data_IF_417877173980
#
_entry.id   IF_417877173980
#
_cell.length_a   1.000
_cell.length_b   1.000
_cell.length_c   1.000
_cell.angle_alpha   90.00
_cell.angle_beta   90.00
_cell.angle_gamma   90.00
#
_symmetry.space_group_name_H-M   'P 1'
#
loop_
_entity.id
_entity.type
_entity.pdbx_description
1 polymer ?
#
# COMPACT_ATOMS: atom_id res chain seq x y z
N UNK A 1 -18.17 2.92 4.38
CA UNK A 1 -16.78 2.15 4.47
C UNK A 1 -16.28 2.54 5.71
N UNK A 2 -15.60 2.05 6.61
CA UNK A 2 -14.66 3.12 7.40
C UNK A 2 -13.23 2.62 6.75
N UNK A 3 -12.64 3.31 5.54
CA UNK A 3 -11.42 3.62 5.41
C UNK A 3 -10.02 3.79 6.19
N UNK A 4 -10.23 4.46 7.36
CA UNK A 4 -9.19 4.46 8.06
C UNK A 4 -9.20 3.33 8.86
N UNK A 5 -9.99 2.31 9.00
CA UNK A 5 -10.18 0.77 9.69
C UNK A 5 -9.40 0.25 8.96
N UNK A 6 -9.59 0.27 7.71
CA UNK A 6 -8.86 -0.63 6.30
C UNK A 6 -7.56 -0.68 6.36
N UNK A 7 -7.12 0.67 5.79
CA UNK A 7 -6.03 1.27 5.65
C UNK A 7 -4.58 1.04 7.24
N UNK A 8 -5.24 1.16 8.12
CA UNK A 8 -4.81 0.88 9.43
C UNK A 8 -4.46 -0.88 9.56
N UNK A 9 -5.85 -1.76 9.52
CA UNK A 9 -5.33 -2.95 9.03
C UNK A 9 -4.16 -3.30 8.51
N UNK A 10 -4.26 -2.61 7.21
CA UNK A 10 -3.59 -2.64 6.07
C UNK A 10 -1.45 -2.41 6.67
N UNK A 11 -1.79 -1.77 7.24
CA UNK A 11 -0.72 -0.96 8.15
C UNK A 11 0.41 -1.91 8.80
N UNK A 12 -1.07 -2.96 9.79
CA UNK A 12 -0.33 -3.91 10.21
C UNK A 12 0.49 -4.72 9.74
N UNK A 13 0.24 -5.39 8.29
CA UNK A 13 0.73 -6.38 7.64
C UNK A 13 2.58 -5.93 7.23
N UNK A 14 2.90 -4.29 7.16
CA UNK A 14 3.84 -4.25 6.96
C UNK A 14 4.83 -3.01 8.28
N UNK A 15 4.20 -3.79 9.54
CA UNK A 15 4.68 -2.93 10.81
C UNK A 15 6.44 -3.18 10.99
N UNK A 16 6.55 -4.42 11.12
CA UNK A 16 8.28 -5.18 10.86
C UNK A 16 9.14 -4.62 10.17
N UNK A 17 8.83 -4.97 8.72
CA UNK A 17 9.39 -4.21 7.56
C UNK A 17 9.79 -2.50 7.79
N UNK A 18 8.18 -1.93 7.85
CA UNK A 18 8.78 -0.12 7.89
C UNK A 18 9.46 -0.04 9.24
N UNK A 19 9.77 -0.46 10.46
CA UNK A 19 10.25 -0.61 11.49
C UNK A 19 11.63 -1.10 10.95
N UNK A 20 11.89 -1.83 10.63
CA UNK A 20 13.69 -2.13 10.16
C UNK A 20 14.09 -0.96 9.08
N UNK A 21 13.41 -1.11 7.77
CA UNK A 21 13.89 0.15 7.02
C UNK A 21 13.99 1.37 7.78
N UNK A 22 12.69 1.93 8.23
CA UNK A 22 12.45 3.34 8.90
C UNK A 22 14.02 3.90 9.11
N UNK A 23 14.45 2.12 10.33
CA UNK A 23 15.56 2.36 11.33
C UNK A 23 17.00 2.52 10.07
N UNK A 24 16.87 1.55 9.08
CA UNK A 24 18.19 1.52 8.14
C UNK A 24 18.05 3.15 7.29
N UNK A 25 17.00 3.37 7.01
CA UNK A 25 17.06 4.65 6.19
C UNK A 25 17.79 6.38 7.36
N UNK A 26 17.19 5.88 8.67
CA UNK A 26 17.60 6.61 9.47
C UNK A 26 17.14 7.97 9.91
N UNK A 27 15.71 6.87 10.43
CA UNK A 27 14.26 8.16 10.30
C UNK A 27 14.79 8.97 11.77
N UNK A 28 15.07 8.27 12.62
CA UNK A 28 15.66 9.13 13.78
C UNK A 28 16.62 10.65 13.52
N UNK A 29 17.29 10.60 12.78
CA UNK A 29 18.23 11.55 12.16
C UNK A 29 17.49 12.52 11.16
N UNK A 30 16.17 11.88 10.40
CA UNK A 30 15.69 12.71 9.62
C UNK A 30 15.47 13.95 9.87
N UNK A 31 15.08 15.02 8.96
CA UNK A 31 14.67 16.63 9.78
C UNK A 31 13.29 16.50 8.56
N UNK A 32 13.31 16.14 7.76
CA UNK A 32 11.91 15.84 7.03
C UNK A 32 11.41 14.39 6.10
N UNK A 33 9.96 13.95 6.71
CA UNK A 33 10.01 12.96 5.74
C UNK A 33 8.58 13.08 4.64
N UNK A 34 8.58 12.57 4.05
CA UNK A 34 6.79 12.61 3.02
C UNK A 34 6.32 11.24 2.66
N UNK A 35 5.12 11.08 3.26
CA UNK A 35 4.49 10.12 2.50
C UNK A 35 3.71 10.30 0.92
N UNK A 36 4.13 9.84 0.45
CA UNK A 36 3.19 9.83 -0.76
C UNK A 36 2.06 8.90 -1.08
N UNK A 37 0.54 9.48 -1.12
CA UNK A 37 -0.13 8.26 -1.09
C UNK A 37 -0.49 8.44 0.23
N UNK A 38 -0.66 9.09 1.30
CA UNK A 38 -0.92 9.13 2.60
C UNK A 38 -2.36 9.08 3.09
N UNK A 39 -3.02 8.73 2.10
CA UNK A 39 -4.53 8.38 2.36
C UNK A 39 -5.18 8.42 3.46
N UNK A 40 -5.56 7.71 4.26
CA UNK A 40 -5.96 8.79 6.27
C UNK A 40 -5.03 8.80 6.98
N UNK A 41 -3.66 8.63 6.55
CA UNK A 41 -2.73 8.78 7.77
C UNK A 41 -2.74 7.76 8.46
N UNK A 42 -2.71 6.93 8.39
CA UNK A 42 -2.50 5.38 9.07
C UNK A 42 -1.26 4.96 9.40
N UNK A 43 -0.09 5.19 8.69
CA UNK A 43 1.34 5.13 8.91
C UNK A 43 1.86 6.38 10.04
N UNK A 44 1.40 7.73 9.02
CA UNK A 44 1.63 8.75 9.84
C UNK A 44 1.12 8.88 10.82
N UNK A 45 0.18 8.93 10.90
CA UNK A 45 -0.28 8.52 12.90
C UNK A 45 0.85 7.65 13.66
N UNK A 46 1.42 6.77 13.39
CA UNK A 46 1.96 5.83 13.93
C UNK A 46 3.43 6.11 14.17
N UNK A 47 3.83 6.94 13.34
CA UNK A 47 5.37 7.69 13.40
C UNK A 47 5.92 8.33 14.68
N UNK A 48 6.78 7.76 15.17
CA UNK A 48 7.38 8.59 16.49
C UNK A 48 8.75 9.16 16.05
N UNK A 49 8.68 10.31 15.95
CA UNK A 49 9.87 10.91 15.48
C UNK A 49 10.26 12.46 15.36
N UNK A 50 11.74 13.09 15.92
CA UNK A 50 11.39 14.28 15.89
C UNK A 50 11.41 15.07 14.22
N UNK A 51 11.51 14.26 13.54
CA UNK A 51 11.05 14.92 11.83
C UNK A 51 9.66 15.51 11.58
N UNK A 52 9.76 16.91 11.23
CA UNK A 52 8.66 17.22 10.59
C UNK A 52 7.77 16.24 9.20
N UNK A 53 6.64 15.62 9.45
CA UNK A 53 6.34 14.91 8.60
C UNK A 53 5.31 15.61 7.44
N UNK A 54 5.67 14.97 6.23
CA UNK A 54 4.65 15.28 5.42
C UNK A 54 3.95 14.23 4.86
N UNK A 55 2.42 14.89 4.22
CA UNK A 55 1.65 13.81 3.39
C UNK A 55 0.75 14.08 2.62
N UNK A 56 1.24 13.42 1.39
CA UNK A 56 0.57 14.48 -0.09
C UNK A 56 -0.26 12.97 -0.23
N UNK A 57 -1.72 13.48 -1.00
CA UNK A 57 -2.56 12.87 -1.18
C UNK A 57 -3.51 13.22 -2.36
N UNK A 58 -4.24 12.70 -3.39
CA UNK A 58 -5.14 13.14 -4.22
C UNK A 58 -6.21 13.39 -3.88
N UNK A 59 -7.02 13.14 -3.10
CA UNK A 59 -8.10 12.44 -2.17
C UNK A 59 -8.25 13.38 -1.06
N UNK A 60 -9.74 14.50 -1.63
CA UNK A 60 -9.19 15.49 -0.36
C UNK A 60 -9.90 15.39 0.55
N UNK A 61 -10.87 13.89 0.60
CA UNK A 61 -11.45 13.50 1.79
C UNK A 61 -10.62 12.50 2.49
N UNK A 62 -9.86 12.02 1.77
CA UNK A 62 -8.76 11.10 2.41
C UNK A 62 -7.85 12.43 3.71
N UNK A 63 -7.69 12.96 3.11
CA UNK A 63 -7.01 13.90 3.88
C UNK A 63 -7.79 14.86 4.89
N UNK A 64 -8.82 15.16 5.02
CA UNK A 64 -9.80 15.27 5.83
C UNK A 64 -9.77 14.87 7.46
N UNK A 65 -9.87 13.52 6.73
CA UNK A 65 -9.45 12.10 7.94
C UNK A 65 -8.03 12.05 7.92
N UNK A 66 -7.08 12.63 7.68
CA UNK A 66 -5.79 12.28 7.54
C UNK A 66 -5.34 13.06 8.80
N UNK A 67 -5.53 14.89 8.60
CA UNK A 67 -5.84 15.88 9.62
C UNK A 67 -6.74 15.21 10.92
N UNK A 68 -7.49 14.86 11.24
CA UNK A 68 -8.02 14.26 12.20
C UNK A 68 -7.16 12.97 12.99
N UNK A 69 -6.27 11.77 12.19
CA UNK A 69 -5.73 11.02 12.62
C UNK A 69 -4.28 11.25 12.95
N UNK A 70 -3.68 12.02 12.69
CA UNK A 70 -2.59 12.65 12.21
C UNK A 70 -2.36 14.04 12.36
N UNK A 71 -2.89 14.95 13.30
CA UNK A 71 -2.98 16.54 13.03
C UNK A 71 -1.36 17.23 13.06
N UNK A 72 -0.50 16.74 13.59
CA UNK A 72 0.69 16.89 13.43
C UNK A 72 1.35 17.24 11.95
N UNK A 73 1.13 16.11 11.02
CA UNK A 73 1.49 16.38 9.99
C UNK A 73 0.68 17.74 8.81
N UNK A 74 2.03 17.93 8.26
CA UNK A 74 1.69 19.23 6.83
C UNK A 74 1.23 18.42 5.99
N UNK A 75 -0.07 18.29 5.82
CA UNK A 75 -0.72 17.78 4.80
C UNK A 75 -0.95 18.85 3.34
N UNK A 76 -0.67 17.85 2.02
CA UNK A 76 -1.15 18.99 0.74
C UNK A 76 -1.81 18.05 -0.36
N UNK A 77 -2.59 18.38 -0.32
CA UNK A 77 -3.60 17.91 -1.90
C UNK A 77 -2.65 17.77 -2.78
N UNK A 78 -2.28 16.82 -3.85
CA UNK A 78 -1.74 17.12 -4.94
C UNK A 78 -1.20 15.61 -5.46
N UNK A 79 -0.77 15.37 -6.69
CA UNK A 79 -0.39 14.66 -7.98
C UNK A 79 0.60 13.75 -7.16
N UNK A 80 0.79 12.04 -7.07
CA UNK A 80 2.17 11.65 -7.16
C UNK A 80 2.94 12.11 -7.88
N UNK A 81 2.52 12.26 -9.55
CA UNK A 81 3.17 12.60 -10.72
C UNK A 81 3.85 13.69 -10.72
N UNK A 82 3.61 14.93 -9.89
CA UNK A 82 4.21 16.11 -9.88
C UNK A 82 4.21 16.94 -8.29
N UNK A 83 5.27 16.24 -7.62
CA UNK A 83 4.97 16.86 -6.01
C UNK A 83 5.27 18.37 -6.27
N UNK A 84 4.71 18.64 -5.89
CA UNK A 84 4.18 20.42 -4.87
C UNK A 84 5.80 20.64 -4.31
N UNK A 85 6.62 19.99 -4.41
CA UNK A 85 7.69 20.68 -3.39
C UNK A 85 9.54 20.83 -3.98
N UNK A 86 10.18 21.93 -3.74
CA UNK A 86 11.01 21.99 -4.39
C UNK A 86 11.95 20.46 -4.08
N UNK A 87 13.08 20.64 -5.41
CA UNK A 87 14.04 19.10 -5.11
C UNK A 87 14.63 19.39 -3.81
N UNK A 88 15.26 18.31 -3.77
CA UNK A 88 16.26 17.79 -2.72
C UNK A 88 16.03 18.54 -1.14
N UNK A 89 13.99 18.33 -1.03
CA UNK A 89 13.79 18.81 0.06
C UNK A 89 13.90 17.43 1.45
N UNK A 90 13.39 16.22 1.56
CA UNK A 90 13.06 15.61 2.27
C UNK A 90 14.64 14.43 2.21
N UNK A 91 14.95 14.15 3.44
CA UNK A 91 15.87 12.81 3.70
C UNK A 91 15.09 11.56 3.37
N UNK A 92 14.13 11.49 3.84
CA UNK A 92 12.95 10.11 3.46
C UNK A 92 12.19 10.32 2.98
N UNK A 93 12.12 9.79 1.68
CA UNK A 93 10.32 9.40 0.50
C UNK A 93 9.74 8.52 0.63
N UNK A 94 8.36 7.98 1.16
CA UNK A 94 7.93 6.83 0.81
C UNK A 94 6.63 6.73 0.51
N UNK A 95 6.19 5.70 0.23
CA UNK A 95 4.73 5.10 -0.08
C UNK A 95 4.60 3.68 0.17
N UNK A 96 2.97 3.58 0.42
CA UNK A 96 2.65 2.37 0.60
C UNK A 96 1.54 2.16 0.02
N UNK A 97 1.56 0.97 -0.79
CA UNK A 97 0.38 0.81 -1.55
C UNK A 97 -0.37 1.81 -2.57
N UNK A 98 0.79 2.38 -3.24
CA UNK A 98 0.52 3.69 -4.03
C UNK A 98 0.91 2.91 -5.32
N UNK A 99 1.40 2.26 -5.61
CA UNK A 99 2.01 2.53 -7.10
C UNK A 99 1.33 1.98 -8.18
N UNK A 100 0.39 0.77 -7.58
CA UNK A 100 -0.59 0.24 -8.31
C UNK A 100 -1.88 0.87 -8.63
N UNK A 101 -1.84 1.79 -8.02
CA UNK A 101 -3.36 2.72 -8.06
C UNK A 101 -2.46 4.53 -9.44
N UNK A 102 -1.17 4.29 -9.32
CA UNK A 102 -1.01 5.42 -10.54
C UNK A 102 -0.54 5.26 -11.72
N UNK A 103 -1.37 6.13 -12.65
CA UNK A 103 -1.26 5.97 -14.19
C UNK A 103 0.36 5.71 -14.49
N UNK A 104 0.78 6.18 -14.05
CA UNK A 104 2.52 6.36 -14.41
C UNK A 104 3.68 6.25 -12.72
N UNK A 105 3.87 4.87 -12.74
CA UNK A 105 4.77 4.56 -11.73
C UNK A 105 6.08 5.13 -11.63
N UNK A 106 6.60 4.62 -13.08
CA UNK A 106 7.94 5.55 -13.06
C UNK A 106 8.02 6.96 -13.02
N UNK A 107 7.04 7.31 -13.48
CA UNK A 107 6.70 9.27 -13.34
C UNK A 107 7.13 9.55 -11.61
N UNK A 108 6.03 8.69 -10.93
CA UNK A 108 5.96 9.02 -9.34
C UNK A 108 7.12 8.92 -9.06
N UNK A 109 7.90 7.62 -9.33
CA UNK A 109 9.54 7.76 -8.73
C UNK A 109 10.32 8.37 -9.16
N UNK A 110 10.41 8.81 -9.90
CA UNK A 110 11.45 10.19 -10.39
C UNK A 110 10.92 11.11 -10.07
N UNK A 111 9.77 11.59 -10.21
CA UNK A 111 9.78 13.04 -8.63
C UNK A 111 9.78 12.38 -7.00
N UNK A 112 9.14 11.39 -6.94
CA UNK A 112 9.74 11.09 -5.60
C UNK A 112 11.27 11.32 -5.43
N UNK A 113 12.30 10.85 -6.07
CA UNK A 113 13.37 10.92 -6.05
C UNK A 113 13.83 12.54 -6.61
N UNK A 114 13.19 13.69 -7.28
CA UNK A 114 13.44 14.44 -7.51
C UNK A 114 13.54 15.19 -5.81
N UNK A 115 12.73 15.23 -5.11
CA UNK A 115 12.38 15.84 -4.21
C UNK A 115 13.42 15.19 -2.80
N UNK A 116 13.91 13.80 -3.11
CA UNK A 116 14.85 13.44 -2.16
C UNK A 116 16.21 14.06 -2.35
N UNK A 117 16.45 14.44 -1.21
CA UNK A 117 18.32 14.97 -1.11
C UNK A 117 19.20 14.06 -1.08
N UNK A 118 20.37 14.13 -2.17
CA UNK A 118 21.40 13.19 -2.55
C UNK A 118 21.61 12.73 -1.01
N UNK A 119 21.60 11.17 -0.86
CA UNK A 119 22.26 10.43 0.17
C UNK A 119 20.93 10.48 0.70
N UNK A 120 19.85 10.81 0.47
CA UNK A 120 18.47 10.43 0.95
C UNK A 120 18.10 8.96 0.37
N UNK A 121 16.80 8.91 0.91
CA UNK A 121 16.18 7.27 0.88
C UNK A 121 14.42 7.41 0.42
N UNK A 122 14.46 6.23 -0.31
CA UNK A 122 13.12 6.36 -1.27
C UNK A 122 12.54 4.51 -0.88
N UNK A 123 11.75 4.60 -0.12
CA UNK A 123 11.30 3.05 0.16
C UNK A 123 9.53 3.17 -0.60
N UNK A 124 9.32 1.84 -1.28
CA UNK A 124 7.71 1.88 -1.26
C UNK A 124 8.09 0.27 -0.73
N UNK A 125 7.15 0.76 0.51
CA UNK A 125 7.03 -0.45 1.14
C UNK A 125 5.47 -2.03 0.85
N UNK A 126 4.95 -1.69 0.08
CA UNK A 126 3.52 -2.76 -0.08
C UNK A 126 3.38 -2.73 -1.91
N UNK A 127 4.22 -3.24 -2.70
CA UNK A 127 3.32 -3.06 -3.84
C UNK A 127 2.95 -4.62 -3.95
N UNK A 128 1.56 -5.01 -4.05
CA UNK A 128 1.02 -6.46 -4.59
C UNK A 128 1.67 -6.96 -5.65
N UNK A 129 1.45 -7.85 -5.82
CA UNK A 129 0.82 -8.36 -7.47
C UNK A 129 -0.04 -9.70 -7.52
N UNK A 130 -1.26 -9.36 -7.87
CA UNK A 130 -2.63 -9.78 -7.86
C UNK A 130 -2.46 -11.30 -9.03
N UNK A 131 -1.45 -10.97 -9.84
CA UNK A 131 -1.00 -12.05 -11.19
C UNK A 131 -0.69 -13.05 -11.01
N UNK A 132 -0.34 -12.91 -9.51
CA UNK A 132 0.49 -14.40 -9.00
C UNK A 132 -0.20 -14.20 -7.87
N UNK A 133 -1.51 -13.99 -7.56
CA UNK A 133 -2.03 -14.41 -6.12
C UNK A 133 -2.48 -16.07 -6.42
N UNK A 134 -2.51 -16.62 -5.49
CA UNK A 134 -3.04 -18.27 -5.10
C UNK A 134 -4.25 -17.92 -4.05
N UNK A 135 -4.92 -18.58 -4.30
CA UNK A 135 -6.31 -19.35 -3.73
C UNK A 135 -6.67 -20.48 -3.55
N UNK A 136 -6.69 -20.74 -2.42
CA UNK A 136 -7.12 -22.27 -1.55
C UNK A 136 -7.96 -22.58 -1.21
N UNK A 137 -9.38 -23.50 -0.94
CA UNK A 137 -9.88 -24.44 -2.23
C UNK A 137 -9.80 -24.00 -3.57
N UNK A 138 -9.96 -24.62 -4.55
CA UNK A 138 -9.88 -24.14 -6.33
C UNK A 138 -11.33 -23.60 -6.08
N UNK A 139 -12.20 -23.61 -5.84
CA UNK A 139 -13.46 -22.79 -5.73
C UNK A 139 -13.46 -21.81 -5.38
N UNK A 140 -12.22 -21.28 -4.46
CA UNK A 140 -12.26 -19.57 -4.42
C UNK A 140 -11.27 -18.75 -5.45
N UNK A 141 -10.78 -19.68 -6.28
CA UNK A 141 -9.94 -18.73 -7.68
C UNK A 141 -10.84 -17.77 -8.22
N UNK A 142 -11.90 -18.18 -8.43
CA UNK A 142 -13.25 -17.27 -9.02
C UNK A 142 -12.74 -16.03 -8.25
N UNK A 143 -13.00 -15.90 -6.86
CA UNK A 143 -12.66 -15.00 -6.44
C UNK A 143 -11.48 -13.87 -6.37
N UNK A 144 -10.67 -14.54 -6.52
CA UNK A 144 -9.10 -13.60 -6.84
C UNK A 144 -9.21 -13.01 -8.38
N UNK A 145 -9.83 -14.13 -9.46
CA UNK A 145 -10.26 -13.46 -10.82
C UNK A 145 -11.15 -12.13 -11.01
N UNK A 146 -12.15 -12.14 -9.95
CA UNK A 146 -13.06 -11.21 -9.86
C UNK A 146 -12.61 -10.23 -9.10
N UNK A 147 -11.48 -9.85 -8.11
CA UNK A 147 -10.88 -8.95 -7.49
C UNK A 147 -10.23 -8.13 -8.36
N UNK A 148 -9.05 -8.99 -9.03
CA UNK A 148 -8.06 -8.85 -9.82
C UNK A 148 -8.63 -7.98 -10.92
N UNK A 149 -10.08 -8.20 -11.48
CA UNK A 149 -10.77 -7.68 -12.54
C UNK A 149 -11.32 -5.94 -11.86
N UNK A 150 -11.91 -6.49 -11.06
CA UNK A 150 -12.06 -4.85 -10.35
C UNK A 150 -10.92 -3.89 -9.97
N UNK A 151 -9.98 -4.30 -9.61
CA UNK A 151 -8.87 -3.38 -9.67
C UNK A 151 -8.83 -2.54 -11.00
N UNK A 152 -8.51 -3.34 -11.73
CA UNK A 152 -8.16 -3.34 -12.98
C UNK A 152 -8.89 -2.08 -13.80
N UNK A 153 -10.78 -2.38 -13.15
CA UNK A 153 -11.74 -1.74 -13.61
C UNK A 153 -11.84 -0.13 -13.27
N UNK A 154 -10.98 -0.06 -12.17
CA UNK A 154 -10.79 1.30 -10.72
C UNK A 154 -9.46 2.00 -11.45
N UNK A 155 -8.72 1.00 -12.89
CA UNK A 155 -7.49 1.54 -13.14
C UNK A 155 -6.13 1.56 -12.38
N UNK A 156 -6.50 0.19 -11.36
CA UNK A 156 -4.97 0.07 -11.07
C UNK A 156 -4.43 -1.03 -11.81
N UNK A 157 -2.92 -1.02 -11.32
CA UNK A 157 -2.05 -2.34 -12.38
C UNK A 157 -1.75 -3.05 -11.29
N UNK A 158 -2.80 -4.86 -11.41
CA UNK A 158 -2.89 -5.43 -10.79
C UNK A 158 -1.43 -6.27 -10.41
N UNK A 159 -0.37 -6.37 -10.88
CA UNK A 159 0.70 -6.98 -11.49
C UNK A 159 2.07 -5.73 -11.33
N UNK A 160 1.50 -4.70 -11.19
CA UNK A 160 2.45 -3.72 -11.15
C UNK A 160 4.14 -4.42 -10.00
N UNK A 161 3.61 -5.13 -8.39
CA UNK A 161 4.46 -5.26 -7.70
C UNK A 161 5.72 -6.10 -7.94
N UNK A 162 5.18 -6.74 -8.82
CA UNK A 162 6.38 -7.83 -9.77
C UNK A 162 7.54 -7.09 -10.56
N UNK A 163 7.24 -5.46 -10.87
CA UNK A 163 8.13 -4.57 -11.36
C UNK A 163 8.65 -3.87 -10.65
N UNK A 164 8.35 -3.82 -9.40
CA UNK A 164 8.89 -2.40 -8.57
C UNK A 164 10.52 -2.38 -8.38
N UNK A 165 11.15 -3.45 -8.44
CA UNK A 165 12.44 -3.56 -8.97
C UNK A 165 13.07 -2.83 -9.89
N UNK A 166 12.54 -3.06 -11.07
CA UNK A 166 12.66 -2.55 -12.28
C UNK A 166 12.14 -1.24 -12.73
N UNK A 167 11.26 -0.80 -11.82
CA UNK A 167 10.91 0.74 -12.05
C UNK A 167 11.42 1.21 -10.92
N UNK A 168 12.12 0.82 -9.88
CA UNK A 168 13.18 1.90 -9.12
C UNK A 168 15.03 2.33 -9.76
N UNK A 169 14.67 0.95 -10.84
CA UNK A 169 16.48 0.82 -11.63
C UNK A 169 16.22 1.97 -12.58
N UNK A 170 15.14 2.19 -13.41
CA UNK A 170 14.82 2.80 -14.52
C UNK A 170 14.89 4.21 -13.86
N UNK A 171 13.80 4.55 -12.38
CA UNK A 171 14.29 6.20 -12.10
C UNK A 171 15.87 5.99 -11.77
N UNK A 172 16.44 5.42 -11.87
CA UNK A 172 17.59 5.68 -11.65
C UNK A 172 18.14 5.89 -9.69
N UNK A 173 17.37 5.12 -9.20
CA UNK A 173 17.47 5.28 -7.35
C UNK A 173 17.98 3.61 -7.42
N UNK A 174 19.71 3.94 -6.86
CA UNK A 174 20.29 2.93 -6.43
C UNK A 174 19.64 1.78 -5.49
N UNK A 175 19.42 1.03 -5.53
CA UNK A 175 18.90 -0.19 -4.39
C UNK A 175 19.31 -0.72 -3.82
N UNK A 176 19.18 -0.91 -2.24
CA UNK A 176 19.51 -0.90 -1.04
C UNK A 176 19.19 -2.12 -0.84
N UNK A 177 17.66 -2.73 -1.34
CA UNK A 177 17.39 -3.80 -0.98
C UNK A 177 15.88 -4.41 -1.50
N UNK A 178 15.73 -5.62 -2.11
CA UNK A 178 14.38 -5.25 -2.44
C UNK A 178 14.00 -7.03 -1.96
N UNK A 179 12.37 -7.17 -1.99
CA UNK A 179 12.26 -8.69 -1.13
C UNK A 179 10.59 -8.02 -1.53
N UNK A 180 10.19 -9.82 -0.79
CA UNK A 180 8.97 -10.09 -0.70
C UNK A 180 8.09 -9.89 0.67
N UNK A 181 7.01 -9.05 1.02
CA UNK A 181 6.46 -9.35 2.65
C UNK A 181 6.47 -11.12 3.00
N UNK A 182 6.69 -11.67 3.01
CA UNK A 182 6.03 -13.00 4.15
C UNK A 182 4.99 -12.77 4.25
N UNK A 183 3.47 -13.44 3.82
CA UNK A 183 2.30 -13.44 4.23
C UNK A 183 2.23 -13.59 5.81
N UNK A 184 1.37 -12.65 6.41
CA UNK A 184 0.87 -13.13 8.08
C UNK A 184 0.54 -14.71 7.93
N UNK A 185 1.24 -15.41 8.42
CA UNK A 185 0.41 -16.58 8.62
C UNK A 185 -0.59 -17.08 9.72
N UNK A 186 -1.30 -15.93 10.09
CA UNK A 186 -1.89 -15.81 11.08
C UNK A 186 -3.53 -15.47 10.28
N UNK A 187 -4.17 -16.56 10.75
CA UNK A 187 -5.69 -16.23 10.32
C UNK A 187 -6.19 -14.50 10.87
N UNK A 188 -6.70 -14.30 9.69
CA UNK A 188 -7.68 -13.00 10.45
C UNK A 188 -8.75 -13.41 11.05
N UNK A 189 -8.82 -12.80 12.42
CA UNK A 189 -9.62 -11.93 13.29
C UNK A 189 -11.36 -12.02 12.88
N UNK A 190 -12.10 -12.56 13.97
CA UNK A 190 -13.66 -12.37 13.00
C UNK A 190 -13.92 -11.05 11.93
N UNK A 191 -13.49 -9.92 13.19
CA UNK A 191 -13.64 -8.78 12.66
C UNK A 191 -12.74 -8.35 11.50
N UNK A 192 -11.52 -8.55 11.34
CA UNK A 192 -10.58 -8.84 10.33
C UNK A 192 -11.53 -8.99 9.54
N UNK A 193 -11.66 -10.36 9.03
CA UNK A 193 -12.45 -10.95 8.04
C UNK A 193 -13.40 -10.10 7.60
N UNK A 194 -14.54 -9.87 8.34
CA UNK A 194 -15.71 -8.82 8.18
C UNK A 194 -15.37 -7.24 7.57
N UNK A 195 -14.13 -6.77 7.99
CA UNK A 195 -13.23 -5.74 7.00
C UNK A 195 -12.93 -5.86 5.72
N UNK A 196 -12.59 -7.20 5.43
CA UNK A 196 -11.81 -7.67 4.14
C UNK A 196 -13.04 -7.35 3.32
N UNK A 197 -14.11 -8.42 3.91
CA UNK A 197 -15.25 -8.82 3.23
C UNK A 197 -16.44 -7.70 2.52
N UNK A 198 -16.54 -6.70 3.55
CA UNK A 198 -16.89 -5.47 3.23
C UNK A 198 -16.03 -4.58 2.01
N UNK A 199 -15.02 -4.59 1.74
CA UNK A 199 -13.69 -3.96 0.47
C UNK A 199 -14.71 -4.77 -0.41
N UNK A 200 -14.55 -6.46 -0.17
CA UNK A 200 -14.67 -7.16 -1.35
C UNK A 200 -16.08 -6.96 -1.95
N UNK A 201 -17.15 -7.07 -0.88
CA UNK A 201 -18.50 -7.06 -1.54
C UNK A 201 -18.50 -5.13 -2.46
N UNK A 202 -18.26 -4.47 -1.83
CA UNK A 202 -17.93 -3.40 -2.47
C UNK A 202 -17.50 -3.07 -3.44
N UNK A 203 -16.85 -3.86 -3.61
CA UNK A 203 -15.66 -3.81 -5.18
C UNK A 203 -16.25 -4.45 -6.31
N UNK A 204 -16.67 -5.84 -5.75
CA UNK A 204 -17.55 -6.61 -6.58
C UNK A 204 -18.88 -6.05 -7.11
N UNK A 205 -19.14 -5.15 -6.36
CA UNK A 205 -20.62 -5.03 -6.65
C UNK A 205 -20.68 -4.07 -8.21
N UNK A 206 -22.12 -4.65 -8.30
CA UNK A 206 -22.35 -3.99 -9.88
C UNK A 206 -21.86 -4.44 -11.23
N UNK A 207 -20.80 -5.51 -10.93
CA UNK A 207 -20.51 -6.48 -11.90
C UNK A 207 -20.45 -7.79 -11.50
N UNK A 208 -20.57 -7.93 -10.52
CA UNK A 208 -20.74 -9.75 -9.65
C UNK A 208 -22.45 -9.65 -9.39
N UNK A 209 -23.51 -10.65 -9.91
CA UNK A 209 -24.56 -10.70 -9.14
C UNK A 209 -24.21 -11.03 -7.99
N UNK A 210 -24.86 -10.29 -6.81
CA UNK A 210 -25.15 -10.56 -5.31
C UNK A 210 -25.33 -11.59 -4.78
N UNK A 211 -25.93 -12.59 -5.44
CA UNK A 211 -26.08 -14.00 -5.30
C UNK A 211 -24.84 -15.25 -5.23
N UNK A 212 -24.33 -14.58 -6.32
CA UNK A 212 -22.65 -15.50 -6.36
C UNK A 212 -21.36 -14.56 -5.59
N UNK A 213 -21.71 -13.15 -4.73
CA UNK A 213 -20.73 -12.58 -3.96
C UNK A 213 -20.99 -13.29 -2.62
N UNK A 214 -22.33 -13.44 -2.13
CA UNK A 214 -22.99 -14.24 -1.24
C UNK A 214 -22.81 -15.65 -1.49
N UNK A 215 -22.78 -16.78 -2.38
CA UNK A 215 -21.65 -17.79 -2.27
C UNK A 215 -20.37 -18.36 -2.22
N UNK A 216 -19.77 -17.11 -2.77
CA UNK A 216 -18.38 -17.55 -2.36
C UNK A 216 -17.73 -16.47 -1.17
N UNK A 217 -18.71 -15.90 -0.12
CA UNK A 217 -18.31 -15.68 0.68
C UNK A 217 -18.95 -16.66 1.70
N UNK A 218 -19.54 -17.65 1.53
CA UNK A 218 -20.29 -18.81 2.35
C UNK A 218 -18.78 -19.94 2.41
N UNK A 219 -18.08 -20.17 0.74
CA UNK A 219 -17.02 -20.84 0.37
C UNK A 219 -16.11 -20.50 1.15
N UNK A 220 -15.74 -18.94 1.28
CA UNK A 220 -14.24 -18.60 1.85
C UNK A 220 -14.42 -18.92 3.34
N UNK A 221 -15.76 -18.83 3.95
CA UNK A 221 -16.37 -18.83 5.45
C UNK A 221 -15.90 -20.31 5.76
N UNK A 222 -16.15 -20.98 5.02
CA UNK A 222 -16.06 -22.32 5.32
C UNK A 222 -14.91 -23.21 5.11
N UNK A 223 -14.07 -22.98 4.20
CA UNK A 223 -12.56 -23.31 3.91
C UNK A 223 -11.84 -22.57 4.99
N UNK A 224 -11.91 -21.32 5.98
CA UNK A 224 -11.13 -21.01 7.09
C UNK A 224 -11.63 -22.17 8.71
N UNK A 225 -12.86 -22.40 7.99
CA UNK A 225 -13.39 -23.25 9.28
C UNK A 225 -12.77 -24.34 9.79
N UNK A 226 -12.67 -25.06 8.27
CA UNK A 226 -12.12 -26.32 8.31
C UNK A 226 -10.48 -26.07 7.95
N UNK A 227 -10.18 -25.00 8.22
CA UNK A 227 -8.23 -24.14 7.83
C UNK A 227 -7.86 -24.63 6.54
N UNK A 228 -8.48 -24.78 5.80
CA UNK A 228 -8.26 -25.13 4.15
C UNK A 228 -7.89 -23.90 3.32
N UNK A 229 -8.04 -22.40 4.04
CA UNK A 229 -7.94 -21.46 3.48
C UNK A 229 -6.75 -21.18 3.49
N UNK A 230 -6.71 -20.68 1.83
CA UNK A 230 -5.16 -19.88 1.89
C UNK A 230 -4.90 -19.23 0.93
N UNK A 231 -4.63 -17.89 1.22
CA UNK A 231 -4.64 -17.20 0.18
C UNK A 231 -3.73 -16.46 0.45
N UNK A 232 -2.45 -15.93 -0.90
CA UNK A 232 -1.40 -15.96 -0.60
C UNK A 232 -1.33 -14.51 -2.25
N UNK A 233 -1.09 -13.03 -1.94
CA UNK A 233 -0.63 -12.39 -3.22
C UNK A 233 0.87 -12.24 -2.71
N UNK A 234 1.60 -12.65 -3.30
CA UNK A 234 3.28 -11.53 -3.58
C UNK A 234 3.18 -10.39 -3.23
N UNK A 235 3.43 -9.40 -2.32
CA UNK A 235 3.59 -8.15 -1.96
C UNK A 235 5.00 -7.67 -2.02
N UNK A 236 5.47 -7.27 -2.95
CA UNK A 236 6.95 -6.05 -2.92
C UNK A 236 7.08 -4.75 -1.96
N UNK A 237 8.50 -5.22 -1.80
CA UNK A 237 8.75 -4.02 -1.14
C UNK A 237 10.33 -3.40 -1.76
N UNK A 238 10.58 -2.27 -2.01
CA UNK A 238 11.94 -1.88 -2.27
C UNK A 238 12.25 -0.69 -1.81
N UNK A 239 13.39 -0.68 -1.55
CA UNK A 239 14.47 0.29 -0.56
C UNK A 239 15.46 1.24 -1.77
N UNK A 240 15.77 2.52 -1.63
CA UNK A 240 16.98 3.06 -2.49
C UNK A 240 17.77 3.59 -1.95
N UNK A 241 18.28 3.95 -2.38
CA UNK A 241 19.07 5.81 -2.31
C UNK A 241 19.82 6.56 -3.12
N UNK A 242 18.93 7.89 -3.64
CA UNK A 242 19.23 9.03 -4.37
C UNK A 242 20.48 9.53 -4.26
#
# INVERSE_FOLDING_TARGET
MDWHTRYTQQATWTRDLRAYLFKKAGLNQARRVLEVGCGTGAILSELVTSASLHGLDLNPAALAECRIHAPKVSLVHGNGLSLPYPDATFEIVYCHFLLLWVRDPLQALVEMKRVTKSGGYIIAFAEPDYSHRIDKPDELIQLGKWQTESLQRQGADPGFGARLAESFFEAGIKINETGTIQGVEKEPSPGEWEIEWAVIESDLAGFVPGEDIQKIKRLDQQARARGERVLHVPTYFAWGQV
#
